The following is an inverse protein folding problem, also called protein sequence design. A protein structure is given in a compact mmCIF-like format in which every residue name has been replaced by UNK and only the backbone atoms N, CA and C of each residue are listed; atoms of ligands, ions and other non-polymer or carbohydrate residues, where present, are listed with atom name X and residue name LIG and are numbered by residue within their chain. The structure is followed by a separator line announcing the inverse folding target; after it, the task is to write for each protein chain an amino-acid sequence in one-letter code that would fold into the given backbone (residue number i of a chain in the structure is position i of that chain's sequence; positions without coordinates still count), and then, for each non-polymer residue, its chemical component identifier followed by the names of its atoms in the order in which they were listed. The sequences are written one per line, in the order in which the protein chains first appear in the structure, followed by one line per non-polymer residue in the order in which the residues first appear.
data_IF_954982022735
#
_entry.id   IF_954982022735
#
_cell.length_a   1.000
_cell.length_b   1.000
_cell.length_c   1.000
_cell.angle_alpha   90.00
_cell.angle_beta   90.00
_cell.angle_gamma   90.00
#
_symmetry.space_group_name_H-M   'P 1'
#
loop_
_entity.id
_entity.type
_entity.pdbx_description
1 polymer ?
#
# COMPACT_ATOMS: atom_id res chain seq x y z
N UNK A 1 4.94 -15.49 31.68
CA UNK A 1 3.90 -14.85 31.54
C UNK A 1 3.66 -14.09 32.01
N UNK A 2 3.55 -13.44 33.71
CA UNK A 2 3.07 -12.67 34.22
C UNK A 2 3.92 -11.39 34.23
N UNK A 3 5.20 -11.33 33.66
CA UNK A 3 5.86 -9.73 33.15
C UNK A 3 5.25 -9.06 32.30
N UNK A 4 5.17 -9.91 31.49
CA UNK A 4 4.37 -9.36 30.27
C UNK A 4 3.06 -8.59 30.32
N UNK A 5 2.24 -9.72 31.21
CA UNK A 5 0.98 -9.18 30.97
C UNK A 5 0.86 -7.55 31.75
N UNK A 6 1.88 -7.85 33.24
CA UNK A 6 2.47 -6.28 33.73
C UNK A 6 2.30 -5.27 32.97
N UNK A 7 3.71 -5.11 32.18
CA UNK A 7 3.85 -4.04 30.67
C UNK A 7 2.80 -3.98 29.94
N UNK A 8 1.51 -4.73 29.83
CA UNK A 8 0.74 -4.56 28.49
C UNK A 8 -0.24 -3.71 29.34
N UNK A 9 -0.59 -4.08 30.97
CA UNK A 9 -1.41 -3.08 31.85
C UNK A 9 -1.08 -1.73 31.98
N UNK A 10 0.32 -1.76 32.24
CA UNK A 10 0.99 -0.46 32.60
C UNK A 10 1.01 0.69 31.28
N UNK A 11 0.89 -0.22 29.92
CA UNK A 11 0.90 0.52 28.62
C UNK A 11 -0.45 0.75 27.97
N UNK A 12 -1.13 0.28 28.69
CA UNK A 12 -2.76 0.38 28.26
C UNK A 12 -3.27 1.20 29.46
N UNK A 13 -2.69 1.67 30.91
CA UNK A 13 -3.00 2.51 31.45
C UNK A 13 -2.75 4.34 31.57
N UNK A 14 -1.23 4.43 30.54
CA UNK A 14 -0.92 5.30 29.80
C UNK A 14 -1.72 5.25 29.01
N UNK A 15 -2.28 4.79 28.21
CA UNK A 15 -2.82 5.25 27.15
C UNK A 15 -3.94 6.28 27.27
N UNK A 16 -4.51 5.50 28.49
CA UNK A 16 -6.34 6.12 29.15
C UNK A 16 -5.89 7.35 29.61
N UNK A 17 -4.79 7.58 30.12
CA UNK A 17 -4.43 8.54 31.01
C UNK A 17 -4.19 9.42 30.00
N UNK A 18 -3.15 9.16 28.84
CA UNK A 18 -3.24 10.37 27.77
C UNK A 18 -4.50 10.49 27.43
N UNK A 19 -5.26 9.81 26.94
CA UNK A 19 -6.58 9.84 26.10
C UNK A 19 -7.68 10.44 27.19
N UNK A 20 -7.40 10.55 28.08
CA UNK A 20 -8.47 11.65 29.70
C UNK A 20 -7.86 12.44 29.63
N UNK A 21 -6.19 12.97 29.73
CA UNK A 21 -6.14 13.97 29.39
C UNK A 21 -6.10 15.13 27.78
N UNK A 22 -6.64 14.24 27.30
CA UNK A 22 -6.85 15.23 26.02
C UNK A 22 -7.93 15.48 25.73
N UNK A 23 -8.94 15.13 25.90
CA UNK A 23 -10.46 15.27 26.74
C UNK A 23 -10.86 15.93 27.45
N UNK A 24 -9.98 16.45 28.49
CA UNK A 24 -9.73 17.46 29.22
C UNK A 24 -9.32 19.17 28.90
N UNK A 25 -8.42 18.91 27.96
CA UNK A 25 -7.80 19.83 27.20
C UNK A 25 -8.51 19.95 26.27
N UNK A 26 -9.40 19.45 25.13
CA UNK A 26 -10.68 19.71 24.26
C UNK A 26 -11.44 20.40 24.85
N UNK A 27 -11.87 19.83 26.03
CA UNK A 27 -13.02 20.34 26.82
C UNK A 27 -12.55 22.08 27.41
N UNK A 28 -11.33 22.15 27.56
CA UNK A 28 -11.25 23.60 27.69
C UNK A 28 -10.65 24.40 26.64
N UNK A 29 -10.12 23.74 25.31
CA UNK A 29 -10.04 24.73 24.68
C UNK A 29 -11.63 25.00 23.69
N UNK A 30 -12.80 24.47 23.53
CA UNK A 30 -13.99 24.76 23.44
C UNK A 30 -14.79 25.85 24.50
N UNK A 31 -14.46 25.62 25.49
CA UNK A 31 -14.87 26.60 26.92
C UNK A 31 -14.40 27.87 26.37
N UNK A 32 -12.93 28.00 25.75
CA UNK A 32 -12.08 29.41 26.13
C UNK A 32 -12.81 30.02 23.87
N UNK A 33 -12.81 28.86 23.44
CA UNK A 33 -13.43 29.53 22.00
C UNK A 33 -14.41 29.74 22.28
N UNK A 34 -15.57 29.28 22.97
CA UNK A 34 -16.95 30.13 23.17
C UNK A 34 -17.31 31.37 24.10
N UNK A 35 -15.97 31.24 24.95
CA UNK A 35 -16.01 33.19 25.60
C UNK A 35 -15.15 33.81 24.78
N UNK A 36 -14.62 33.79 23.67
CA UNK A 36 -13.67 34.08 22.65
C UNK A 36 -15.03 34.63 21.36
N UNK A 37 -15.79 33.80 21.38
CA UNK A 37 -16.94 33.97 20.72
C UNK A 37 -17.85 35.15 20.57
N UNK A 38 -17.99 35.39 22.31
CA UNK A 38 -18.94 35.60 22.90
C UNK A 38 -18.40 37.17 22.91
N UNK A 39 -17.24 37.46 23.56
CA UNK A 39 -16.17 38.26 23.39
C UNK A 39 -16.19 39.21 22.07
N UNK A 40 -16.04 38.32 21.05
CA UNK A 40 -16.38 39.12 19.39
C UNK A 40 -17.16 39.60 19.10
N UNK A 41 -18.34 39.31 19.88
CA UNK A 41 -19.26 39.81 19.32
C UNK A 41 -20.27 40.84 20.00
N UNK A 42 -19.76 41.02 21.47
CA UNK A 42 -19.62 42.64 22.26
C UNK A 42 -19.24 43.62 21.53
N UNK A 43 -17.41 42.89 22.05
CA UNK A 43 -16.43 44.29 21.93
C UNK A 43 -15.11 44.46 20.80
N UNK A 44 -15.26 43.97 19.67
CA UNK A 44 -14.48 44.09 18.42
C UNK A 44 -12.99 44.08 18.80
N UNK A 45 -12.22 43.53 20.37
CA UNK A 45 -11.02 43.37 20.43
C UNK A 45 -10.71 42.00 21.70
N UNK A 46 -10.06 41.22 21.52
CA UNK A 46 -9.88 40.35 22.56
C UNK A 46 -9.05 40.39 23.98
N UNK A 47 -9.08 39.71 24.99
CA UNK A 47 -8.78 40.44 26.00
C UNK A 47 -7.40 39.82 25.85
N UNK A 48 -6.41 40.29 26.68
CA UNK A 48 -4.85 39.97 26.34
C UNK A 48 -4.36 38.77 27.28
N UNK A 49 -5.32 38.70 28.32
CA UNK A 49 -5.34 37.09 29.66
C UNK A 49 -6.10 35.99 28.95
N UNK A 50 -7.00 36.00 27.92
CA UNK A 50 -7.62 34.92 26.95
C UNK A 50 -6.51 34.22 25.87
N UNK A 51 -5.70 35.06 25.17
CA UNK A 51 -5.29 35.21 24.06
C UNK A 51 -3.90 34.07 25.03
N UNK A 52 -3.62 34.59 25.75
CA UNK A 52 -2.80 33.79 26.50
C UNK A 52 -2.81 32.69 27.02
N UNK A 53 -4.29 32.27 27.67
CA UNK A 53 -4.51 30.88 28.20
C UNK A 53 -4.60 30.28 26.49
N UNK A 54 -5.27 30.50 25.98
CA UNK A 54 -5.10 29.91 24.60
C UNK A 54 -3.82 29.18 23.87
N UNK A 55 -3.29 30.31 23.34
CA UNK A 55 -1.30 30.60 23.33
C UNK A 55 -1.52 28.94 24.57
N UNK A 56 -0.99 28.90 25.53
CA UNK A 56 -0.78 27.96 27.03
C UNK A 56 -1.56 26.72 26.90
N UNK A 57 -2.81 26.41 26.35
CA UNK A 57 -3.45 25.59 25.94
C UNK A 57 -3.02 24.55 24.54
N UNK A 58 -2.87 25.43 23.59
CA UNK A 58 -2.46 24.85 22.29
C UNK A 58 -0.75 24.68 22.45
N UNK A 59 0.35 25.13 22.79
CA UNK A 59 1.38 24.76 23.32
C UNK A 59 1.24 22.94 24.10
N UNK A 60 0.27 22.84 25.30
CA UNK A 60 -0.37 21.49 25.87
C UNK A 60 -0.17 20.56 25.02
N UNK A 61 -1.38 20.87 24.20
CA UNK A 61 -2.12 20.51 23.21
C UNK A 61 -0.93 19.67 21.94
N UNK A 62 0.17 20.07 21.75
CA UNK A 62 1.38 19.79 20.92
C UNK A 62 1.98 19.29 21.57
N UNK A 63 2.88 19.50 22.83
CA UNK A 63 3.36 18.44 23.74
C UNK A 63 2.41 16.72 24.26
N UNK A 64 1.09 16.77 24.10
CA UNK A 64 0.71 15.67 24.41
C UNK A 64 0.59 15.07 22.92
N UNK A 65 0.59 15.64 21.51
CA UNK A 65 0.49 14.81 20.08
C UNK A 65 1.84 14.92 20.40
N UNK A 66 2.85 15.35 20.36
CA UNK A 66 4.34 14.93 20.00
C UNK A 66 5.29 13.46 20.98
N UNK A 67 4.31 13.10 22.35
CA UNK A 67 4.37 11.70 22.92
C UNK A 67 3.88 10.47 22.61
N UNK A 68 3.07 10.53 21.23
CA UNK A 68 2.69 9.79 20.40
C UNK A 68 4.08 8.84 19.57
N UNK A 69 5.38 9.79 19.29
CA UNK A 69 6.32 9.00 18.72
C UNK A 69 7.53 10.00 18.60
N UNK A 70 8.28 9.52 19.09
CA UNK A 70 9.92 9.93 19.61
C UNK A 70 10.18 11.18 18.89
N UNK A 71 11.07 11.57 20.09
CA UNK A 71 12.26 12.61 19.94
C UNK A 71 11.87 14.40 19.42
N UNK A 72 11.40 14.98 20.64
CA UNK A 72 11.51 16.31 20.17
C UNK A 72 12.96 16.86 20.03
N UNK A 73 12.78 17.47 18.56
CA UNK A 73 12.94 18.74 18.41
C UNK A 73 12.54 19.99 17.92
N UNK A 74 12.74 21.29 18.59
CA UNK A 74 11.94 22.17 17.89
C UNK A 74 9.94 22.47 17.71
N UNK A 75 9.44 23.04 18.20
CA UNK A 75 7.97 22.71 18.46
C UNK A 75 7.67 24.22 16.93
N UNK A 76 8.54 24.90 16.68
CA UNK A 76 8.24 25.40 15.56
C UNK A 76 8.62 25.44 14.32
N UNK A 77 9.15 24.08 13.93
CA UNK A 77 9.44 22.95 12.69
C UNK A 77 7.87 22.28 12.59
N UNK A 78 7.85 21.93 13.75
CA UNK A 78 6.42 20.94 13.60
C UNK A 78 5.13 21.88 12.71
N UNK A 79 5.21 23.46 13.40
CA UNK A 79 4.08 24.14 12.77
C UNK A 79 3.83 24.68 11.80
N UNK A 80 5.62 24.74 11.01
CA UNK A 80 5.62 25.59 10.11
C UNK A 80 5.51 24.22 9.41
N UNK A 81 5.61 23.15 9.55
CA UNK A 81 5.58 21.92 8.13
C UNK A 81 4.52 21.71 8.22
N UNK A 82 2.93 22.18 8.83
CA UNK A 82 1.83 21.65 8.71
C UNK A 82 1.24 23.15 8.27
N UNK A 83 1.54 24.63 8.28
CA UNK A 83 0.88 25.12 7.23
C UNK A 83 1.75 25.18 5.94
N UNK A 84 2.88 24.58 5.88
CA UNK A 84 3.96 24.43 4.38
C UNK A 84 2.74 23.62 3.91
N UNK A 85 2.49 22.63 4.27
CA UNK A 85 1.84 21.20 3.34
C UNK A 85 0.33 21.70 3.31
N UNK A 86 -0.27 22.83 4.38
CA UNK A 86 -1.64 23.01 3.49
C UNK A 86 -1.46 23.92 2.75
N UNK A 87 -0.41 25.27 2.61
CA UNK A 87 -0.37 25.85 1.68
C UNK A 87 0.30 25.13 0.31
N UNK A 88 1.12 24.24 0.27
CA UNK A 88 0.88 23.27 -1.31
C UNK A 88 -0.24 22.76 -1.06
N UNK A 89 -0.91 22.49 -0.68
CA UNK A 89 -1.87 21.00 -1.12
C UNK A 89 -3.09 22.05 -1.78
N UNK A 90 -3.27 23.00 -1.22
CA UNK A 90 -4.18 24.62 -1.57
C UNK A 90 -3.88 24.98 -3.12
N UNK A 91 -2.39 25.10 -2.91
CA UNK A 91 -1.59 25.68 -4.63
C UNK A 91 -2.02 24.59 -4.97
N UNK A 92 -1.11 23.44 -4.88
CA UNK A 92 -1.32 22.00 -5.63
C UNK A 92 -2.80 21.95 -6.48
N UNK A 93 -4.47 22.08 -5.56
CA UNK A 93 -5.98 21.98 -6.07
C UNK A 93 -6.03 22.86 -7.18
N UNK A 94 -5.14 24.14 -6.69
CA UNK A 94 -5.75 25.40 -7.90
C UNK A 94 -5.31 25.15 -9.51
N UNK A 95 -3.84 24.10 -8.74
CA UNK A 95 -2.91 23.72 -10.56
C UNK A 95 -4.02 22.77 -11.07
N UNK A 96 -4.65 21.45 -10.30
CA UNK A 96 -5.52 20.84 -10.83
C UNK A 96 -6.72 20.78 -11.36
N UNK A 97 -7.43 21.67 -10.52
CA UNK A 97 -8.86 22.29 -11.04
C UNK A 97 -8.48 22.79 -11.97
N UNK A 98 -7.81 24.14 -12.22
CA UNK A 98 -7.60 25.57 -12.87
C UNK A 98 -6.35 25.33 -14.32
N UNK A 99 -5.31 24.63 -13.58
CA UNK A 99 -4.31 25.14 -14.29
C UNK A 99 -3.05 26.37 -14.06
N UNK A 100 -3.45 26.83 -13.30
CA UNK A 100 -2.89 28.06 -12.05
C UNK A 100 -1.88 27.45 -11.59
N UNK A 101 -0.35 27.63 -12.55
CA UNK A 101 0.54 27.50 -11.56
C UNK A 101 1.17 28.96 -10.42
N UNK A 102 0.53 30.14 -10.91
CA UNK A 102 0.62 31.18 -10.13
C UNK A 102 1.11 30.83 -8.08
N UNK A 103 0.39 30.19 -7.46
CA UNK A 103 0.43 29.79 -6.89
C UNK A 103 1.23 29.02 -6.34
N UNK A 104 2.04 28.14 -7.17
CA UNK A 104 2.78 27.09 -6.73
C UNK A 104 4.08 27.64 -6.82
N UNK A 105 4.13 28.50 -7.81
CA UNK A 105 5.69 29.80 -7.79
C UNK A 105 5.73 30.46 -6.75
N UNK A 106 4.89 30.67 -5.74
CA UNK A 106 4.61 31.60 -4.62
C UNK A 106 5.41 30.79 -3.71
N UNK A 107 4.98 30.11 -3.26
CA UNK A 107 5.66 28.53 -2.30
C UNK A 107 6.90 28.89 -1.84
N UNK A 108 7.43 29.26 -0.78
CA UNK A 108 8.25 29.28 0.33
C UNK A 108 10.26 28.12 -0.26
N UNK A 109 9.35 26.96 -0.66
CA UNK A 109 10.05 26.51 -1.77
C UNK A 109 9.47 25.89 -2.93
N UNK A 110 10.07 26.70 -4.38
CA UNK A 110 9.39 26.46 -4.93
C UNK A 110 9.49 25.04 -5.62
N UNK A 111 8.16 24.35 -5.63
CA UNK A 111 8.39 22.28 -6.20
C UNK A 111 8.90 22.79 -7.98
N UNK A 112 9.81 21.98 -8.36
CA UNK A 112 10.23 22.22 -9.82
C UNK A 112 9.14 21.83 -10.49
N UNK A 113 8.85 22.36 -11.40
CA UNK A 113 8.18 21.68 -12.63
C UNK A 113 9.07 20.82 -13.69
N UNK A 114 8.94 19.41 -12.97
CA UNK A 114 9.86 18.50 -14.36
C UNK A 114 9.24 18.08 -15.41
N UNK A 115 9.73 17.58 -16.11
CA UNK A 115 8.58 16.77 -17.36
C UNK A 115 7.80 16.20 -17.30
N UNK A 116 7.70 15.46 -16.31
CA UNK A 116 6.95 14.82 -15.14
C UNK A 116 5.64 15.77 -14.87
N UNK A 117 5.73 16.71 -14.19
CA UNK A 117 5.11 17.55 -13.70
C UNK A 117 5.25 17.72 -12.63
N UNK A 118 4.17 18.37 -11.32
CA UNK A 118 4.51 18.72 -10.01
C UNK A 118 4.57 17.39 -9.22
N UNK A 119 5.37 17.66 -8.11
CA UNK A 119 5.19 16.44 -7.04
C UNK A 119 3.77 16.21 -6.62
N UNK A 120 2.84 15.03 -6.34
CA UNK A 120 1.50 15.39 -5.96
C UNK A 120 1.64 15.75 -4.54
N UNK A 121 0.68 16.35 -3.70
CA UNK A 121 0.33 16.77 -2.22
C UNK A 121 0.19 15.69 -1.45
N UNK A 122 1.16 15.78 -0.13
CA UNK A 122 1.21 14.77 0.50
C UNK A 122 -0.03 13.61 1.05
N UNK A 123 -0.96 14.69 1.24
CA UNK A 123 -2.09 14.00 1.72
C UNK A 123 -2.92 13.36 0.17
N UNK A 124 -3.10 14.22 -0.89
CA UNK A 124 -3.39 13.10 -2.07
C UNK A 124 -2.55 11.74 -3.10
N UNK A 125 -1.04 11.79 -2.40
CA UNK A 125 -0.46 10.70 -2.54
C UNK A 125 -0.40 9.88 -1.43
N UNK A 126 -1.29 9.91 -0.15
CA UNK A 126 -1.33 9.01 0.61
C UNK A 126 -2.63 8.57 0.32
N UNK A 127 -3.97 9.09 0.02
CA UNK A 127 -4.62 8.39 -0.62
C UNK A 127 -4.78 7.78 -2.15
N UNK A 128 -3.75 8.36 -2.93
CA UNK A 128 -3.39 7.02 -3.82
C UNK A 128 -2.94 6.21 -3.52
N UNK A 129 -2.11 6.16 -2.64
CA UNK A 129 -1.36 4.55 -2.18
C UNK A 129 -2.18 3.87 -1.41
N UNK A 130 -2.85 4.22 -0.54
CA UNK A 130 -4.31 3.65 0.88
C UNK A 130 -4.74 2.75 -0.69
N UNK A 131 -5.35 4.07 -1.71
CA UNK A 131 -6.33 2.83 -2.29
C UNK A 131 -5.71 1.90 -3.40
N UNK A 132 -4.60 2.28 -3.92
CA UNK A 132 -3.77 0.99 -4.55
C UNK A 132 -2.93 0.03 -3.83
N UNK A 133 -3.14 0.15 -2.71
CA UNK A 133 -3.06 -1.18 -2.00
C UNK A 133 -4.13 -2.18 -1.50
N UNK A 134 -5.58 -1.02 -1.31
CA UNK A 134 -6.25 -1.71 -1.27
C UNK A 134 -7.38 -2.75 -2.30
N UNK A 135 -6.85 -1.77 -3.69
CA UNK A 135 -7.15 -2.71 -5.14
C UNK A 135 -6.48 -3.59 -5.60
N UNK A 136 -5.32 -3.81 -5.19
CA UNK A 136 -4.31 -4.64 -6.13
C UNK A 136 -4.08 -5.81 -5.22
N UNK A 137 -4.14 -6.96 -5.69
CA UNK A 137 -4.16 -8.16 -4.92
C UNK A 137 -3.29 -8.61 -4.46
N UNK A 138 -2.05 -8.09 -5.65
CA UNK A 138 -0.54 -8.33 -4.86
C UNK A 138 -0.35 -8.01 -3.95
N UNK A 139 -0.26 -6.79 -3.55
CA UNK A 139 0.26 -5.98 -2.94
C UNK A 139 -0.26 -6.66 -1.50
N UNK A 140 -1.81 -6.84 -1.37
CA UNK A 140 -2.18 -7.56 -0.14
C UNK A 140 -1.34 -8.93 0.09
N UNK A 141 -0.65 -9.30 -0.67
CA UNK A 141 -0.21 -10.49 -0.26
C UNK A 141 1.12 -11.08 -0.18
N UNK A 142 2.36 -9.87 -0.69
CA UNK A 142 3.49 -9.68 -1.14
C UNK A 142 4.03 -8.84 -0.02
N UNK A 143 5.20 -8.71 0.09
CA UNK A 143 5.76 -8.25 0.90
C UNK A 143 6.22 -6.93 0.19
N UNK A 144 5.47 -5.58 0.69
CA UNK A 144 5.88 -4.16 -0.11
C UNK A 144 7.21 -3.53 0.77
N UNK A 145 7.70 -2.73 0.35
CA UNK A 145 9.12 -1.82 0.68
C UNK A 145 9.12 -0.58 0.38
N UNK A 146 9.04 0.65 0.55
CA UNK A 146 9.44 1.95 0.20
C UNK A 146 10.84 2.23 0.48
N UNK A 147 11.33 3.15 -0.68
CA UNK A 147 12.78 3.21 -1.17
C UNK A 147 13.06 4.74 -1.78
N UNK A 148 13.87 5.41 -1.10
CA UNK A 148 13.81 7.02 -1.61
C UNK A 148 15.00 6.47 -3.16
N UNK A 149 15.68 5.53 -3.70
CA UNK A 149 16.43 5.41 -4.41
C UNK A 149 15.79 4.97 -5.57
N UNK A 150 16.04 4.59 -6.47
CA UNK A 150 15.39 3.93 -8.08
C UNK A 150 15.56 2.26 -7.87
N UNK A 151 16.21 1.48 -7.34
CA UNK A 151 16.27 0.67 -6.80
C UNK A 151 16.62 -0.25 -5.39
N UNK A 152 16.43 -1.42 -4.95
CA UNK A 152 16.93 -1.95 -4.20
C UNK A 152 17.63 -3.01 -4.17
N UNK A 153 18.69 -3.23 -3.27
CA UNK A 153 19.41 -3.96 -3.25
C UNK A 153 19.60 -5.18 -1.94
N UNK A 154 18.91 -6.49 -2.51
CA UNK A 154 18.57 -7.36 -0.99
C UNK A 154 19.76 -8.49 -1.38
N UNK A 155 20.51 -8.83 0.20
CA UNK A 155 20.94 -9.65 0.06
C UNK A 155 20.12 -11.14 0.08
N UNK A 156 20.31 -11.75 -0.39
CA UNK A 156 19.38 -13.43 -0.28
C UNK A 156 20.52 -14.60 -0.04
N UNK A 157 20.06 -15.43 0.76
CA UNK A 157 20.76 -16.28 1.16
C UNK A 157 20.54 -17.56 0.08
N UNK A 158 21.25 -18.21 -0.81
CA UNK A 158 20.87 -19.32 -1.85
C UNK A 158 20.38 -20.02 -0.88
N UNK A 159 20.53 -20.45 0.10
CA UNK A 159 20.03 -22.33 0.95
C UNK A 159 20.19 -22.00 1.93
N UNK A 160 19.77 -20.55 2.76
CA UNK A 160 19.83 -20.43 4.10
C UNK A 160 20.85 -20.74 4.81
N UNK A 161 20.76 -20.15 6.01
CA UNK A 161 22.24 -19.86 6.95
C UNK A 161 21.51 -21.46 8.02
N UNK A 162 22.12 -22.23 8.00
CA UNK A 162 21.58 -23.43 8.63
C UNK A 162 22.83 -23.46 9.96
N UNK A 163 21.75 -23.20 11.58
CA UNK A 163 22.53 -23.14 12.78
C UNK A 163 23.61 -24.15 12.99
N UNK A 164 24.60 -23.98 13.41
CA UNK A 164 25.14 -25.69 13.77
C UNK A 164 25.64 -25.66 15.03
N UNK A 165 26.05 -26.62 15.63
CA UNK A 165 26.17 -26.89 17.04
C UNK A 165 27.84 -26.97 16.98
N UNK A 166 28.44 -26.37 18.13
CA UNK A 166 29.41 -26.50 17.98
C UNK A 166 30.67 -25.35 17.02
N UNK A 167 31.75 -26.00 16.05
CA UNK A 167 31.66 -24.78 15.29
C UNK A 167 31.73 -24.48 13.85
N UNK A 168 31.42 -23.72 13.04
CA UNK A 168 30.95 -23.25 11.95
C UNK A 168 31.70 -23.71 10.84
N UNK A 169 30.83 -24.67 10.63
CA UNK A 169 30.87 -25.78 9.32
C UNK A 169 30.82 -24.87 8.12
N UNK A 170 29.92 -24.02 7.94
CA UNK A 170 29.43 -23.37 6.25
C UNK A 170 29.81 -22.27 5.82
N UNK A 171 30.14 -22.13 5.19
CA UNK A 171 30.03 -20.18 4.36
C UNK A 171 28.68 -20.37 3.37
N UNK A 172 28.09 -19.58 3.86
CA UNK A 172 26.54 -19.37 2.98
C UNK A 172 27.21 -18.13 2.10
N UNK A 173 26.57 -18.83 0.74
CA UNK A 173 26.81 -18.19 -0.13
C UNK A 173 25.87 -16.70 -0.27
N UNK A 174 26.10 -15.61 0.01
CA UNK A 174 24.98 -14.41 -0.58
C UNK A 174 25.11 -14.20 -1.70
N UNK A 175 23.70 -14.21 -2.42
CA UNK A 175 23.63 -13.40 -3.58
C UNK A 175 23.12 -12.32 -3.37
N UNK A 176 23.92 -11.26 -4.36
CA UNK A 176 22.88 -9.72 -4.26
C UNK A 176 21.89 -9.70 -5.30
N UNK A 177 20.46 -9.20 -4.95
CA UNK A 177 19.45 -9.59 -5.90
C UNK A 177 19.41 -7.77 -6.23
N UNK A 178 19.31 -7.19 -7.45
CA UNK A 178 19.17 -5.91 -7.81
C UNK A 178 17.52 -5.93 -8.16
N UNK A 179 16.63 -4.88 -7.64
CA UNK A 179 15.25 -4.92 -7.68
C UNK A 179 15.09 -3.52 -8.60
N UNK A 180 15.06 -3.16 -9.35
CA UNK A 180 15.22 -2.12 -10.18
C UNK A 180 13.51 -1.35 -10.18
N UNK A 181 12.87 0.27 -9.66
CA UNK A 181 11.96 0.58 -9.81
C UNK A 181 11.49 1.08 -11.51
N UNK A 182 10.28 0.53 -11.93
CA UNK A 182 10.17 0.75 -13.10
C UNK A 182 9.45 2.42 -13.25
N UNK A 183 8.74 2.95 -14.14
CA UNK A 183 7.83 4.27 -14.57
C UNK A 183 6.15 3.19 -15.19
N UNK A 184 5.90 3.62 -14.14
CA UNK A 184 4.14 3.33 -14.43
C UNK A 184 3.52 4.74 -14.56
N UNK A 185 2.88 4.67 -15.62
CA UNK A 185 2.35 6.28 -16.10
C UNK A 185 0.71 5.88 -16.02
N UNK A 186 -0.04 6.74 -15.71
CA UNK A 186 -1.64 6.77 -15.67
C UNK A 186 -1.99 7.97 -16.15
N UNK A 187 -3.25 7.80 -16.82
CA UNK A 187 -3.73 8.72 -17.38
C UNK A 187 -5.09 9.30 -17.35
N UNK A 188 -5.56 9.49 -16.25
CA UNK A 188 -6.94 9.40 -16.12
C UNK A 188 -7.50 10.80 -16.98
N UNK A 189 -9.05 10.53 -17.86
CA UNK A 189 -9.44 11.69 -18.21
C UNK A 189 -10.68 11.90 -17.29
N UNK A 190 -10.92 13.36 -17.32
CA UNK A 190 -11.70 13.84 -16.59
C UNK A 190 -12.42 15.19 -17.24
N UNK A 191 -13.88 15.36 -17.73
CA UNK A 191 -14.77 16.26 -18.18
C UNK A 191 -14.41 17.89 -17.61
N UNK A 192 -14.02 18.82 -18.27
CA UNK A 192 -14.26 19.85 -17.75
C UNK A 192 -14.98 20.72 -16.51
N UNK A 193 -16.66 20.54 -17.06
CA UNK A 193 -17.33 20.44 -16.18
C UNK A 193 -17.27 19.65 -15.02
N UNK A 194 -17.17 18.88 -14.72
CA UNK A 194 -16.56 17.91 -13.07
C UNK A 194 -15.95 18.64 -12.48
N UNK A 195 -14.66 19.54 -13.07
CA UNK A 195 -13.55 19.57 -12.82
C UNK A 195 -14.30 21.20 -11.97
N UNK A 196 -14.95 21.73 -12.65
CA UNK A 196 -15.89 23.11 -12.22
C UNK A 196 -16.98 23.24 -11.20
N UNK A 197 -17.23 21.79 -11.14
CA UNK A 197 -18.62 21.66 -9.92
C UNK A 197 -17.70 21.75 -9.16
N UNK A 198 -17.95 22.34 -7.65
CA UNK A 198 -17.87 22.32 -6.20
C UNK A 198 -18.72 21.68 -5.79
N UNK A 199 -19.18 20.44 -5.77
CA UNK A 199 -20.48 20.09 -4.65
C UNK A 199 -19.32 18.60 -4.66
N UNK A 200 -18.66 18.15 -5.76
CA UNK A 200 -17.97 16.78 -5.53
C UNK A 200 -16.79 16.91 -5.16
N UNK A 201 -16.30 16.16 -4.44
CA UNK A 201 -15.52 16.01 -4.24
C UNK A 201 -14.47 14.97 -5.03
N UNK A 202 -13.58 16.57 -5.77
CA UNK A 202 -13.04 16.53 -7.40
C UNK A 202 -11.64 15.58 -7.17
N UNK A 203 -10.66 15.94 -5.74
CA UNK A 203 -9.29 15.38 -5.30
C UNK A 203 -9.91 13.55 -4.92
N UNK A 204 -10.65 13.48 -4.58
CA UNK A 204 -10.70 12.48 -4.02
C UNK A 204 -11.24 11.41 -5.42
N UNK A 205 -11.85 12.04 -6.40
CA UNK A 205 -12.49 11.12 -7.58
C UNK A 205 -10.84 10.92 -8.00
N UNK A 206 -10.20 12.16 -8.77
CA UNK A 206 -8.72 11.75 -9.21
C UNK A 206 -8.36 10.70 -8.79
N UNK A 207 -8.18 10.82 -7.49
CA UNK A 207 -7.10 10.09 -6.72
C UNK A 207 -7.37 8.58 -6.30
N UNK A 208 -8.52 8.14 -6.84
CA UNK A 208 -9.41 6.67 -6.87
C UNK A 208 -9.31 6.23 -8.37
N UNK A 209 -9.19 7.22 -9.52
CA UNK A 209 -8.91 6.83 -10.82
C UNK A 209 -7.80 6.81 -11.37
N UNK A 210 -6.81 7.37 -10.44
CA UNK A 210 -5.25 6.98 -10.80
C UNK A 210 -5.07 6.06 -9.93
N UNK A 211 -5.60 5.49 -8.33
CA UNK A 211 -5.18 4.18 -8.08
C UNK A 211 -5.51 2.75 -8.90
N UNK A 212 -7.05 3.70 -9.03
CA UNK A 212 -7.16 2.16 -10.12
C UNK A 212 -6.68 1.60 -10.91
N UNK A 213 -5.77 2.75 -11.70
CA UNK A 213 -4.83 2.61 -13.17
C UNK A 213 -3.37 2.16 -12.88
N UNK A 214 -3.36 2.49 -11.53
CA UNK A 214 -2.12 1.99 -10.96
C UNK A 214 -2.21 0.79 -10.61
N UNK A 215 -3.45 -0.13 -9.71
CA UNK A 215 -3.60 -0.99 -9.26
C UNK A 215 -3.74 -2.44 -10.52
N UNK A 216 -4.62 -2.12 -11.82
CA UNK A 216 -3.87 -2.64 -12.54
C UNK A 216 -3.08 -2.99 -13.31
N UNK A 217 -2.32 -1.84 -14.06
CA UNK A 217 -0.79 -2.10 -14.47
C UNK A 217 0.08 -3.26 -13.48
N UNK A 218 -0.06 -2.60 -12.17
CA UNK A 218 1.05 -3.53 -10.89
C UNK A 218 0.56 -4.47 -10.87
N UNK A 219 -0.68 -4.95 -10.96
CA UNK A 219 -1.12 -6.80 -10.93
C UNK A 219 -0.98 -7.25 -11.93
N UNK A 220 -0.85 -6.76 -13.08
CA UNK A 220 -0.55 -7.38 -14.22
C UNK A 220 1.17 -7.09 -14.63
N UNK A 221 2.20 -6.37 -14.42
CA UNK A 221 3.23 -6.63 -14.19
C UNK A 221 3.84 -7.58 -13.07
N UNK A 222 3.70 -7.77 -11.92
CA UNK A 222 3.94 -8.60 -11.22
C UNK A 222 3.54 -10.01 -11.31
N UNK A 223 2.71 -10.27 -12.14
CA UNK A 223 2.36 -11.63 -12.60
C UNK A 223 2.74 -12.32 -13.95
N UNK A 224 2.90 -11.06 -14.98
CA UNK A 224 3.52 -11.77 -16.12
C UNK A 224 4.35 -11.06 -16.83
N UNK A 225 4.97 -9.77 -16.00
CA UNK A 225 5.97 -8.47 -16.47
C UNK A 225 7.44 -9.36 -17.00
N UNK A 226 8.11 -8.83 -17.67
CA UNK A 226 9.09 -9.02 -18.47
C UNK A 226 10.18 -8.89 -17.41
N UNK A 227 10.30 -8.49 -16.67
CA UNK A 227 11.85 -7.78 -16.04
C UNK A 227 12.45 -6.71 -16.64
N UNK A 228 12.27 -6.47 -17.78
CA UNK A 228 13.13 -5.31 -18.93
C UNK A 228 12.62 -3.71 -18.51
N UNK A 229 11.28 -3.67 -19.35
CA UNK A 229 10.97 -2.63 -18.70
C UNK A 229 9.22 -2.38 -18.02
N UNK A 230 9.18 -3.35 -17.53
CA UNK A 230 8.44 -3.80 -16.30
C UNK A 230 8.96 -4.94 -14.96
N UNK A 231 8.48 -4.87 -14.01
CA UNK A 231 8.55 -5.47 -12.63
C UNK A 231 8.70 -6.93 -13.56
N UNK A 232 9.21 -7.64 -12.73
CA UNK A 232 9.53 -9.08 -13.13
C UNK A 232 8.52 -9.92 -12.47
N UNK A 233 7.40 -10.26 -13.68
CA UNK A 233 6.65 -11.47 -13.29
C UNK A 233 6.49 -12.41 -12.44
N UNK A 234 5.64 -13.27 -11.54
CA UNK A 234 6.09 -14.66 -10.71
C UNK A 234 5.99 -15.67 -11.52
N UNK A 235 4.70 -15.64 -12.89
CA UNK A 235 4.80 -16.41 -13.86
C UNK A 235 5.97 -16.96 -14.80
N UNK A 236 6.79 -15.39 -15.13
CA UNK A 236 7.70 -15.71 -15.99
C UNK A 236 8.71 -16.57 -15.38
N UNK A 237 8.98 -17.50 -14.42
CA UNK A 237 10.24 -18.24 -13.57
C UNK A 237 9.93 -19.65 -14.39
N UNK A 238 11.30 -19.97 -14.72
CA UNK A 238 11.22 -21.65 -14.94
C UNK A 238 11.03 -22.42 -14.06
N UNK A 239 9.91 -23.73 -14.57
CA UNK A 239 9.92 -24.72 -13.68
C UNK A 239 11.24 -25.23 -12.83
N UNK A 240 11.79 -25.01 -11.16
CA UNK A 240 12.30 -26.23 -10.74
C UNK A 240 12.76 -25.53 -8.95
N UNK A 241 13.10 -26.36 -8.58
CA UNK A 241 13.28 -25.95 -6.77
C UNK A 241 14.12 -24.97 -5.99
N UNK A 242 14.73 -24.68 -6.88
CA UNK A 242 15.69 -23.32 -6.83
C UNK A 242 15.32 -22.28 -6.28
N UNK A 243 15.83 -21.04 -5.74
CA UNK A 243 14.93 -19.57 -5.07
C UNK A 243 14.37 -19.07 -6.36
N UNK A 244 15.32 -18.90 -7.68
CA UNK A 244 15.53 -18.46 -8.98
C UNK A 244 13.92 -19.04 -9.67
N UNK A 245 13.32 -20.07 -8.90
CA UNK A 245 12.67 -21.02 -10.42
C UNK A 245 11.45 -21.56 -9.27
N UNK A 246 10.28 -22.00 -9.70
CA UNK A 246 9.06 -22.02 -9.14
C UNK A 246 8.80 -23.44 -9.63
N UNK A 247 8.37 -24.36 -8.40
CA UNK A 247 8.09 -25.61 -8.59
C UNK A 247 6.68 -25.83 -9.25
N UNK A 248 6.72 -26.76 -10.27
CA UNK A 248 5.50 -26.55 -11.15
C UNK A 248 4.39 -28.42 -11.15
N UNK A 249 3.45 -28.39 -10.91
CA UNK A 249 2.33 -29.04 -10.57
C UNK A 249 1.77 -29.82 -12.04
N UNK A 250 1.54 -30.25 -12.68
CA UNK A 250 0.89 -30.59 -13.74
C UNK A 250 -0.38 -31.38 -13.76
N UNK A 251 -1.78 -31.02 -14.03
CA UNK A 251 -2.82 -31.78 -14.29
C UNK A 251 -4.34 -30.67 -14.14
N UNK A 252 -5.27 -31.72 -14.26
CA UNK A 252 -6.88 -31.24 -14.85
C UNK A 252 -6.58 -30.41 -13.01
N UNK A 253 -7.60 -29.61 -13.01
CA UNK A 253 -8.11 -28.72 -11.66
C UNK A 253 -8.91 -30.17 -11.21
N UNK A 254 -8.13 -30.85 -9.86
CA UNK A 254 -9.08 -31.35 -9.11
C UNK A 254 -8.39 -31.16 -7.75
N UNK A 255 -9.31 -31.83 -6.70
CA UNK A 255 -8.98 -31.62 -5.04
C UNK A 255 -7.57 -32.00 -5.02
N UNK A 256 -7.13 -33.53 -5.71
CA UNK A 256 -6.03 -34.04 -5.14
C UNK A 256 -5.03 -33.57 -5.80
N UNK A 257 -5.14 -32.68 -6.84
CA UNK A 257 -4.05 -31.89 -6.93
C UNK A 257 -3.74 -30.76 -6.33
N UNK A 258 -4.52 -29.74 -6.02
CA UNK A 258 -4.38 -28.80 -4.90
C UNK A 258 -3.86 -29.31 -3.61
N UNK A 259 -4.09 -30.38 -3.22
CA UNK A 259 -3.81 -31.02 -2.06
C UNK A 259 -2.01 -31.54 -2.45
N UNK A 260 -1.77 -32.00 -3.70
CA UNK A 260 -0.33 -32.30 -4.02
C UNK A 260 0.32 -31.05 -3.89
N UNK A 261 -0.11 -30.08 -4.33
CA UNK A 261 0.21 -28.68 -4.64
C UNK A 261 0.21 -27.63 -3.30
N UNK A 262 -0.20 -28.72 -1.74
CA UNK A 262 -0.08 -28.02 -1.02
C UNK A 262 0.99 -29.04 -0.19
N UNK A 263 1.08 -29.75 -0.57
CA UNK A 263 2.44 -31.12 -0.05
C UNK A 263 3.77 -30.45 -0.92
N UNK A 264 3.92 -29.90 -1.33
CA UNK A 264 5.12 -29.81 -2.07
C UNK A 264 5.68 -28.53 -1.43
N UNK A 265 4.88 -27.58 -0.93
CA UNK A 265 5.62 -26.40 0.42
C UNK A 265 6.19 -27.06 1.21
N UNK A 266 7.30 -26.80 1.37
CA UNK A 266 8.06 -26.82 2.61
C UNK A 266 7.45 -26.50 3.78
N UNK A 267 7.39 -26.52 5.04
CA UNK A 267 7.37 -26.49 6.47
C UNK A 267 8.09 -25.60 6.57
N UNK A 268 8.77 -24.92 6.52
CA UNK A 268 9.37 -23.30 6.65
C UNK A 268 8.52 -22.28 5.89
N UNK A 269 8.01 -22.32 5.00
CA UNK A 269 6.81 -21.40 4.34
C UNK A 269 5.73 -21.37 4.30
N UNK A 270 5.26 -22.10 5.29
CA UNK A 270 3.54 -22.91 5.63
C UNK A 270 3.28 -22.17 6.35
N UNK A 271 3.76 -20.37 6.97
CA UNK A 271 3.46 -19.56 7.69
C UNK A 271 2.70 -18.52 6.94
N UNK A 272 1.59 -18.36 6.64
CA UNK A 272 0.75 -16.84 5.59
C UNK A 272 0.73 -17.32 4.66
N UNK A 273 0.40 -18.76 4.06
CA UNK A 273 0.52 -19.20 2.79
C UNK A 273 -1.32 -18.79 2.25
N UNK A 274 -1.11 -18.48 1.04
CA UNK A 274 -2.14 -18.11 0.06
C UNK A 274 -2.42 -18.68 -1.24
N UNK A 275 -3.85 -19.27 -1.75
CA UNK A 275 -4.17 -19.24 -3.22
C UNK A 275 -4.54 -17.61 -3.97
N UNK A 276 -3.65 -17.88 -4.98
CA UNK A 276 -3.80 -16.96 -5.95
C UNK A 276 -3.92 -17.61 -7.37
N UNK A 277 -5.43 -17.21 -7.99
CA UNK A 277 -6.19 -17.90 -8.90
C UNK A 277 -7.22 -16.58 -9.76
N UNK A 278 -7.36 -16.97 -11.00
CA UNK A 278 -8.65 -16.38 -11.94
C UNK A 278 -9.85 -16.59 -11.34
N UNK A 279 -10.79 -15.36 -11.13
CA UNK A 279 -12.17 -15.97 -10.87
C UNK A 279 -12.86 -16.87 -11.51
N UNK A 280 -12.78 -17.45 -12.86
CA UNK A 280 -13.03 -18.50 -13.26
C UNK A 280 -12.40 -19.93 -13.04
N UNK A 281 -11.26 -19.72 -12.67
CA UNK A 281 -10.72 -21.15 -11.82
C UNK A 281 -11.19 -21.35 -10.76
N UNK A 282 -11.81 -20.27 -10.14
CA UNK A 282 -12.25 -20.21 -8.21
C UNK A 282 -13.29 -21.30 -8.58
N UNK A 283 -14.33 -20.90 -9.81
CA UNK A 283 -15.82 -21.09 -10.19
C UNK A 283 -15.40 -22.83 -10.49
N UNK A 284 -14.71 -23.26 -10.44
CA UNK A 284 -13.90 -24.38 -11.22
C UNK A 284 -13.79 -25.74 -10.36
N UNK A 285 -12.66 -24.60 -9.40
CA UNK A 285 -12.80 -25.42 -7.78
C UNK A 285 -14.02 -25.59 -7.00
N UNK A 286 -15.17 -24.61 -7.03
CA UNK A 286 -16.56 -24.67 -6.60
C UNK A 286 -17.10 -25.69 -6.63
N UNK A 287 -17.28 -26.12 -8.21
CA UNK A 287 -18.05 -26.97 -8.76
C UNK A 287 -17.31 -28.67 -8.41
N UNK A 288 -15.83 -28.95 -7.91
CA UNK A 288 -15.29 -30.01 -6.98
C UNK A 288 -16.66 -30.73 -6.35
N UNK A 289 -17.09 -32.30 -6.86
CA UNK A 289 -17.35 -32.84 -5.85
C UNK A 289 -16.25 -34.07 -5.58
N UNK A 290 -16.76 -34.57 -4.07
CA UNK A 290 -16.66 -35.77 -3.96
C UNK A 290 -17.16 -37.12 -4.60
N UNK A 291 -16.71 -38.45 -3.85
CA UNK A 291 -17.41 -39.69 -4.26
C UNK A 291 -18.83 -39.70 -4.00
N UNK A 292 -18.97 -38.92 -3.27
CA UNK A 292 -20.41 -38.53 -2.62
C UNK A 292 -21.25 -37.84 -3.13
N UNK A 293 -20.69 -36.93 -4.36
CA UNK A 293 -21.51 -36.11 -5.18
C UNK A 293 -21.66 -34.73 -4.72
N UNK A 294 -21.47 -34.90 -2.84
CA UNK A 294 -20.82 -33.19 -1.95
C UNK A 294 -19.90 -32.39 -2.72
N UNK A 295 -19.97 -31.28 -2.58
CA UNK A 295 -19.37 -30.15 -2.98
C UNK A 295 -18.28 -30.18 -2.08
N UNK A 296 -17.04 -30.07 -2.24
CA UNK A 296 -15.98 -30.12 -1.35
C UNK A 296 -15.81 -28.73 -0.49
N UNK A 297 -15.52 -27.60 -1.54
CA UNK A 297 -15.53 -26.66 -0.77
C UNK A 297 -16.55 -26.31 -0.88
N UNK A 298 -17.27 -25.00 0.18
CA UNK A 298 -18.04 -24.24 0.88
C UNK A 298 -17.91 -23.01 0.77
N UNK A 299 -17.91 -21.69 0.28
CA UNK A 299 -17.77 -20.61 0.56
C UNK A 299 -18.07 -20.11 1.87
N UNK A 300 -17.19 -19.04 2.45
CA UNK A 300 -17.70 -18.51 3.61
C UNK A 300 -19.18 -17.71 3.84
N UNK A 301 -20.00 -18.42 4.48
CA UNK A 301 -21.38 -18.18 4.43
C UNK A 301 -21.38 -16.53 5.08
N UNK A 302 -20.32 -15.97 6.37
CA UNK A 302 -20.35 -14.87 7.06
C UNK A 302 -19.67 -13.75 5.99
N UNK A 303 -21.13 -12.67 5.68
CA UNK A 303 -20.39 -11.78 4.79
C UNK A 303 -19.18 -10.58 5.38
N UNK A 304 -18.28 -10.57 3.97
CA UNK A 304 -16.61 -10.39 4.87
C UNK A 304 -15.62 -11.04 4.79
N UNK A 305 -16.06 -12.47 5.25
CA UNK A 305 -14.80 -13.15 5.30
C UNK A 305 -14.08 -13.74 4.07
N UNK A 306 -13.03 -14.05 3.93
CA UNK A 306 -12.14 -14.49 2.81
C UNK A 306 -12.47 -15.81 2.68
N UNK A 307 -12.70 -16.42 1.24
CA UNK A 307 -12.70 -17.45 0.84
C UNK A 307 -11.76 -18.54 1.31
N UNK A 308 -11.54 -19.51 1.96
CA UNK A 308 -10.51 -20.82 2.18
C UNK A 308 -10.68 -21.89 1.33
N UNK A 309 -9.58 -22.59 1.29
CA UNK A 309 -9.77 -23.82 0.59
C UNK A 309 -8.69 -24.66 1.45
N UNK A 310 -8.60 -26.02 2.12
CA UNK A 310 -8.03 -26.32 2.99
C UNK A 310 -7.35 -25.75 3.94
N UNK A 311 -8.28 -24.91 4.35
CA UNK A 311 -7.81 -24.00 5.18
C UNK A 311 -7.38 -22.32 5.21
N UNK A 312 -6.89 -22.30 3.92
CA UNK A 312 -5.92 -21.29 3.61
C UNK A 312 -6.75 -20.45 2.77
N UNK A 313 -6.77 -19.14 3.19
CA UNK A 313 -7.02 -17.94 2.00
C UNK A 313 -7.08 -17.90 0.63
N UNK A 314 -8.24 -17.33 -0.31
CA UNK A 314 -8.03 -17.36 -1.76
C UNK A 314 -8.22 -16.24 -1.72
N UNK A 315 -7.58 -15.60 -3.11
CA UNK A 315 -7.27 -14.16 -3.79
C UNK A 315 -7.72 -14.26 -5.09
N UNK A 316 -8.30 -13.94 -5.35
CA UNK A 316 -8.46 -13.56 -7.30
C UNK A 316 -7.88 -12.73 -7.43
N UNK A 317 -8.01 -12.90 -8.47
CA UNK A 317 -6.86 -11.53 -9.77
C UNK A 317 -8.24 -12.20 -11.17
N UNK A 318 -8.17 -11.02 -12.11
CA UNK A 318 -8.19 -11.20 -13.68
C UNK A 318 -6.53 -11.67 -14.37
N UNK A 319 -5.47 -11.05 -13.79
CA UNK A 319 -4.27 -11.45 -14.80
C UNK A 319 -3.32 -12.97 -14.42
N UNK A 320 -4.48 -13.37 -14.08
CA UNK A 320 -3.83 -14.95 -13.36
C UNK A 320 -4.49 -15.63 -14.97
N UNK A 321 -3.51 -16.50 -15.75
CA UNK A 321 -3.90 -17.32 -16.57
C UNK A 321 -5.51 -18.30 -16.35
N UNK A 322 -6.15 -18.40 -17.10
CA UNK A 322 -7.09 -19.55 -17.20
C UNK A 322 -7.09 -20.20 -18.54
N UNK A 323 -6.38 -20.59 -18.89
CA UNK A 323 -6.03 -21.38 -20.14
C UNK A 323 -5.40 -22.67 -20.24
N UNK A 324 -5.97 -23.96 -20.71
CA UNK A 324 -4.72 -25.14 -20.77
C UNK A 324 -3.41 -24.65 -21.14
N UNK A 325 -2.25 -25.42 -20.18
CA UNK A 325 -0.91 -25.44 -20.51
C UNK A 325 -0.15 -24.00 -19.62
N UNK A 326 -0.84 -22.99 -19.06
CA UNK A 326 -0.35 -21.90 -18.36
C UNK A 326 -0.42 -22.50 -16.45
N UNK A 327 0.40 -21.70 -16.00
CA UNK A 327 0.13 -21.78 -14.67
C UNK A 327 -1.34 -20.77 -14.16
N UNK A 328 -2.11 -21.85 -13.72
CA UNK A 328 -3.91 -21.26 -13.35
C UNK A 328 -3.85 -20.82 -12.17
N UNK A 329 -3.39 -21.78 -10.86
CA UNK A 329 -2.91 -21.47 -9.47
C UNK A 329 -1.66 -21.23 -8.98
N UNK A 330 -1.41 -20.17 -8.39
CA UNK A 330 -0.10 -20.16 -7.53
C UNK A 330 -0.77 -20.24 -5.74
N UNK A 331 0.32 -21.05 -5.52
CA UNK A 331 0.02 -21.32 -4.20
C UNK A 331 1.45 -21.27 -3.19
N UNK A 332 1.01 -20.56 -2.25
CA UNK A 332 2.82 -20.51 -1.15
C UNK A 332 2.83 -18.62 -0.44
N UNK A 333 3.75 -18.49 0.18
CA UNK A 333 3.79 -17.54 0.77
C UNK A 333 4.39 -16.27 0.24
N UNK A 334 3.38 -15.39 -0.56
CA UNK A 334 4.09 -14.80 -0.95
C UNK A 334 4.62 -13.42 -0.55
N UNK A 335 5.02 -13.27 0.31
CA UNK A 335 5.35 -12.12 1.65
C UNK A 335 6.86 -12.66 1.62
N UNK A 336 7.28 -13.86 1.66
CA UNK A 336 8.65 -14.36 1.17
C UNK A 336 9.20 -14.47 -0.27
N UNK A 337 8.27 -14.68 -0.72
CA UNK A 337 8.36 -15.25 -2.49
C UNK A 337 8.60 -13.85 -3.35
N UNK A 338 7.82 -12.93 -3.16
CA UNK A 338 8.11 -12.04 -4.19
C UNK A 338 8.02 -10.30 -2.97
N UNK A 339 8.92 -9.34 -3.67
CA UNK A 339 9.13 -8.40 -2.97
C UNK A 339 9.11 -7.15 -3.78
N UNK A 340 7.71 -6.53 -3.84
CA UNK A 340 7.52 -4.80 -4.18
C UNK A 340 8.31 -3.95 -3.85
N UNK A 341 8.71 -3.06 -4.57
CA UNK A 341 9.44 -2.16 -4.22
C UNK A 341 9.09 -0.79 -5.16
N UNK A 342 9.22 0.01 -3.67
CA UNK A 342 8.09 1.81 -4.50
C UNK A 342 8.74 2.94 -4.13
N UNK A 343 9.05 3.32 -5.31
CA UNK A 343 9.51 4.63 -4.74
C UNK A 343 8.68 5.13 -4.42
N UNK A 344 9.06 6.29 -2.70
CA UNK A 344 8.23 7.72 -2.67
C UNK A 344 8.33 9.04 -3.35
N UNK A 345 7.49 9.06 -4.06
CA UNK A 345 6.69 10.45 -4.82
C UNK A 345 5.85 10.03 -6.01
N UNK A 346 4.80 10.68 -5.86
CA UNK A 346 3.98 10.22 -7.24
C UNK A 346 3.92 11.96 -7.97
N UNK A 347 4.08 12.21 -9.24
CA UNK A 347 3.81 13.13 -9.85
C UNK A 347 3.35 13.76 -10.55
N UNK A 348 1.92 14.43 -11.26
CA UNK A 348 1.06 14.84 -11.86
C UNK A 348 1.35 15.95 -12.62
N UNK A 349 1.07 15.69 -13.82
CA UNK A 349 0.83 16.99 -15.20
C UNK A 349 -0.27 17.00 -15.63
N UNK A 350 -0.80 18.26 -15.91
CA UNK A 350 -2.44 18.51 -16.24
C UNK A 350 -2.17 18.98 -17.28
N UNK A 351 -2.85 18.41 -18.28
CA UNK A 351 -3.08 18.26 -20.17
C UNK A 351 -4.38 18.87 -20.89
N UNK A 352 -4.66 19.92 -20.50
CA UNK A 352 -6.19 19.95 -21.28
C UNK A 352 -6.47 20.67 -22.60
N UNK A 353 -4.78 20.18 -23.25
CA UNK A 353 -4.95 20.23 -24.81
C UNK A 353 -5.23 19.28 -25.54
N UNK A 354 -4.22 18.20 -25.24
CA UNK A 354 -4.01 16.79 -25.85
C UNK A 354 -5.41 16.29 -26.40
N UNK A 355 -6.51 16.26 -25.53
CA UNK A 355 -7.54 15.60 -25.70
C UNK A 355 -9.24 16.23 -25.42
N UNK A 356 -9.29 17.15 -25.96
CA UNK A 356 -10.55 18.36 -26.08
C UNK A 356 -12.05 17.01 -25.98
N UNK A 357 -12.92 17.08 -25.26
CA UNK A 357 -13.14 18.27 -24.16
C UNK A 357 -12.68 18.04 -22.17
N UNK A 358 -11.73 16.56 -22.66
CA UNK A 358 -11.57 16.34 -21.27
C UNK A 358 -10.26 17.27 -20.54
N UNK A 359 -9.90 16.77 -19.66
CA UNK A 359 -8.14 16.98 -19.02
C UNK A 359 -8.06 16.04 -18.59
N UNK A 360 -6.87 15.41 -19.08
CA UNK A 360 -6.14 14.64 -18.81
C UNK A 360 -4.84 14.82 -17.58
N UNK A 361 -4.77 14.09 -17.04
CA UNK A 361 -4.03 14.05 -15.54
C UNK A 361 -2.83 13.14 -16.03
N UNK A 362 -1.65 13.37 -16.48
CA UNK A 362 -0.11 12.14 -16.23
C UNK A 362 0.41 12.55 -15.03
N UNK A 363 -0.03 11.22 -15.09
CA UNK A 363 0.73 10.98 -13.35
C UNK A 363 1.64 9.74 -13.23
N UNK A 364 2.61 9.91 -12.83
CA UNK A 364 4.07 9.31 -13.06
C UNK A 364 4.32 8.33 -11.65
N UNK A 365 4.59 7.10 -11.42
CA UNK A 365 5.30 7.03 -10.04
C UNK A 365 6.04 5.83 -10.51
N UNK A 366 6.88 5.11 -8.95
CA UNK A 366 7.95 4.02 -9.61
C UNK A 366 7.67 2.92 -8.58
N UNK A 367 7.79 2.02 -9.41
CA UNK A 367 7.79 0.41 -8.80
C UNK A 367 8.26 -0.56 -9.53
N UNK A 368 8.83 -1.19 -8.82
CA UNK A 368 9.86 -2.32 -9.32
C UNK A 368 9.07 -3.97 -8.63
N UNK A 369 9.63 -4.75 -8.85
CA UNK A 369 9.24 -6.09 -8.25
C UNK A 369 9.52 -7.31 -9.20
N UNK A 370 10.61 -8.07 -7.87
CA UNK A 370 11.22 -9.62 -8.50
C UNK A 370 10.44 -10.47 -7.40
N UNK A 371 10.88 -12.24 -7.49
CA UNK A 371 10.77 -12.97 -7.04
C UNK A 371 12.24 -12.93 -5.89
N UNK A 372 11.91 -13.11 -5.07
CA UNK A 372 12.93 -13.40 -3.76
C UNK A 372 13.22 -14.53 -3.35
N UNK A 373 11.98 -15.23 -3.13
CA UNK A 373 12.53 -17.13 -3.14
C UNK A 373 11.31 -17.43 -3.87
N UNK A 374 12.19 -18.14 -4.57
CA UNK A 374 10.95 -18.66 -5.42
C UNK A 374 10.16 -20.62 -5.04
N UNK A 375 10.73 -21.18 -3.96
CA UNK A 375 11.08 -22.02 -3.17
C UNK A 375 10.01 -21.73 -2.16
N UNK A 376 9.35 -20.41 -2.10
CA UNK A 376 8.07 -20.33 -1.20
C UNK A 376 6.80 -20.29 -1.91
N UNK A 377 7.24 -20.45 -3.15
CA UNK A 377 5.46 -20.04 -4.18
C UNK A 377 5.97 -21.58 -5.38
N UNK A 378 4.67 -22.45 -5.59
CA UNK A 378 4.25 -23.07 -6.22
C UNK A 378 3.35 -22.93 -7.24
N UNK A 379 3.15 -23.72 -8.49
CA UNK A 379 2.10 -23.41 -9.51
C UNK A 379 1.45 -24.90 -9.98
N UNK A 380 0.36 -24.53 -10.04
CA UNK A 380 -0.77 -25.53 -10.59
C UNK A 380 -0.59 -25.03 -12.46
N UNK A 381 -0.22 -25.92 -13.43
CA UNK A 381 -0.31 -25.60 -14.84
C UNK A 381 -1.34 -26.38 -14.94
N UNK A 382 -2.46 -26.44 -15.58
CA UNK A 382 -4.20 -26.49 -16.25
C UNK A 382 -4.04 -27.45 -17.31
N UNK A 383 -3.72 -28.57 -17.29
CA UNK A 383 -3.60 -29.58 -18.64
C UNK A 383 -4.25 -29.62 -19.34
#
# INVERSE_FOLDING_TARGET
MLKIFLTYTNSMNNVNNNINELNTTLGEIRQVNDQLQQQQAQKGAVDPLTQAKFQKLEQRLAVLEGRGGATASNGSEVLNGIDANAQYRNAFMQYVLKGETAAMNQLPQKPQLNDAGFAVAQSMESLISQQVNALSTIRKIASVTQVSSDSLDLAIEDNGSKASWGEPTSTTSVLKKYIKAYDVIAQPKVTGKLLEDSEIDVEGYIARKIAESFAMAEDESFLIGDGIAKPKGILTLANGTDAGSIQQVTGAISFEKLMELTACLDTFYSAETSYLMNKSVESQVRFLKDTNDHYIWRPSQKQGDQNTILGVPVFTTNYMPNQAGKASILFGNFKQGYQVVERVGVNLLRDPFTEKPFVKFYTLRRVGGDVIDGRALKALIHA
#
